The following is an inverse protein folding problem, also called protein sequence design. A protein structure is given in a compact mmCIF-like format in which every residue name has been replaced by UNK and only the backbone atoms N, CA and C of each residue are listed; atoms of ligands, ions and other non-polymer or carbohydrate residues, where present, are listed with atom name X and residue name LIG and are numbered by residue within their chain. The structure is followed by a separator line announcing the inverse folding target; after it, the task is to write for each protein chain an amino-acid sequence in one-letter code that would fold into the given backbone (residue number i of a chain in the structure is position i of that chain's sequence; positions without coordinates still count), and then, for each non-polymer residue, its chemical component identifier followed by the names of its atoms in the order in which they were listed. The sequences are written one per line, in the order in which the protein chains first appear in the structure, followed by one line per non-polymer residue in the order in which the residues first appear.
data_IF_958579356538
#
_entry.id   IF_958579356538
#
_cell.length_a   1.000
_cell.length_b   1.000
_cell.length_c   1.000
_cell.angle_alpha   90.00
_cell.angle_beta   90.00
_cell.angle_gamma   90.00
#
_symmetry.space_group_name_H-M   'P 1'
#
loop_
_entity.id
_entity.type
_entity.pdbx_description
1 polymer ?
#
# COMPACT_ATOMS: atom_id res chain seq x y z
N UNK A 1 16.58 0.20 43.36
CA UNK A 1 16.27 -1.80 42.95
C UNK A 1 15.28 -1.31 41.47
N UNK A 2 15.96 -1.01 40.70
CA UNK A 2 15.27 -1.35 39.03
C UNK A 2 15.39 -2.89 38.82
N UNK A 3 13.98 -3.52 38.68
CA UNK A 3 13.77 -4.94 38.05
C UNK A 3 14.36 -4.70 37.00
N UNK A 4 15.07 -5.05 36.52
CA UNK A 4 15.44 -5.69 34.82
C UNK A 4 14.17 -6.42 34.68
N UNK A 5 13.29 -6.46 33.81
CA UNK A 5 12.43 -6.66 32.98
C UNK A 5 13.25 -7.68 31.91
N UNK A 6 13.35 -9.06 31.85
CA UNK A 6 13.91 -10.02 31.05
C UNK A 6 13.16 -9.14 29.49
N UNK A 7 14.09 -8.96 28.71
CA UNK A 7 14.04 -8.58 27.34
C UNK A 7 12.84 -9.57 26.92
N UNK A 8 11.35 -8.77 26.65
CA UNK A 8 10.13 -9.45 25.96
C UNK A 8 11.14 -10.63 24.90
N UNK A 9 10.50 -11.99 24.57
CA UNK A 9 11.20 -13.03 23.49
C UNK A 9 10.38 -12.28 22.51
N UNK A 10 10.97 -12.16 21.57
CA UNK A 10 9.95 -11.91 19.94
C UNK A 10 8.82 -12.66 20.10
N UNK A 11 7.94 -12.32 19.55
CA UNK A 11 6.25 -12.42 19.50
C UNK A 11 6.25 -13.48 18.06
N UNK A 12 7.31 -13.52 17.25
CA UNK A 12 7.52 -14.52 16.37
C UNK A 12 8.42 -13.59 15.12
N UNK A 13 8.56 -13.93 14.12
CA UNK A 13 9.71 -14.00 13.14
C UNK A 13 8.59 -13.19 11.90
N UNK A 14 8.66 -12.22 11.45
CA UNK A 14 7.61 -11.93 10.05
C UNK A 14 8.51 -11.41 9.15
N UNK A 15 8.36 -11.99 7.58
CA UNK A 15 8.97 -12.04 6.77
C UNK A 15 8.30 -10.74 5.56
N UNK A 16 8.72 -9.85 5.18
CA UNK A 16 7.81 -9.07 4.38
C UNK A 16 8.96 -9.00 2.32
N UNK A 17 8.18 -9.23 1.95
CA UNK A 17 8.50 -9.14 0.73
C UNK A 17 8.46 -7.46 -0.08
N UNK A 18 9.40 -7.05 -0.49
CA UNK A 18 9.42 -5.71 -0.76
C UNK A 18 9.54 -4.62 0.29
N UNK A 19 10.03 -5.53 1.33
CA UNK A 19 10.24 -4.46 2.59
C UNK A 19 10.96 -3.24 2.63
N UNK A 20 11.57 -2.92 1.92
CA UNK A 20 12.53 -1.57 1.39
C UNK A 20 11.75 -0.36 1.22
N UNK A 21 10.45 -0.81 0.43
CA UNK A 21 9.50 0.05 0.07
C UNK A 21 8.84 1.18 1.30
N UNK A 22 8.51 2.29 0.45
CA UNK A 22 7.76 3.11 2.03
C UNK A 22 6.69 2.49 3.21
N UNK A 23 5.57 1.76 2.01
CA UNK A 23 4.54 1.06 3.51
C UNK A 23 5.75 -0.62 4.21
N UNK A 24 6.62 -1.33 3.41
CA UNK A 24 7.46 -1.94 3.77
C UNK A 24 8.16 -1.00 5.00
N UNK A 25 8.95 -0.20 4.78
CA UNK A 25 9.97 0.44 6.39
C UNK A 25 8.98 1.13 7.19
N UNK A 26 7.99 1.13 6.82
CA UNK A 26 7.05 2.27 7.69
C UNK A 26 6.64 1.01 8.96
N UNK A 27 6.08 -0.32 8.21
CA UNK A 27 5.74 -1.89 8.84
C UNK A 27 6.86 -2.07 9.92
N UNK A 28 7.74 -1.81 9.09
CA UNK A 28 8.83 -3.09 9.93
C UNK A 28 9.36 -2.26 11.36
N UNK A 29 9.02 -1.19 11.25
CA UNK A 29 9.28 -0.13 12.47
C UNK A 29 8.35 -0.14 13.33
N UNK A 30 7.04 -0.56 12.69
CA UNK A 30 5.94 -0.65 13.42
C UNK A 30 6.10 -2.11 14.47
N UNK A 31 5.87 -3.31 13.58
CA UNK A 31 6.35 -4.16 14.14
C UNK A 31 7.82 -4.44 15.11
N UNK A 32 8.61 -3.74 14.91
CA UNK A 32 9.66 -3.73 15.46
C UNK A 32 9.31 -3.15 16.82
N UNK A 33 8.75 -2.25 17.43
CA UNK A 33 8.48 -1.65 18.41
C UNK A 33 7.14 -2.57 19.16
N UNK A 34 6.48 -3.54 18.07
CA UNK A 34 5.78 -4.82 18.83
C UNK A 34 6.28 -6.01 19.45
N UNK A 35 7.58 -5.50 19.46
CA UNK A 35 8.43 -6.78 19.69
C UNK A 35 8.69 -8.04 18.72
N UNK A 36 8.27 -8.21 17.03
CA UNK A 36 8.25 -9.01 16.38
C UNK A 36 9.73 -8.82 15.96
N UNK A 37 10.48 -10.19 15.47
CA UNK A 37 11.39 -10.22 14.36
C UNK A 37 11.24 -9.61 12.88
N UNK A 38 11.74 -9.26 12.10
CA UNK A 38 11.85 -8.41 11.21
C UNK A 38 12.70 -9.27 9.91
N UNK A 39 12.13 -9.70 8.78
CA UNK A 39 13.27 -9.89 7.74
C UNK A 39 12.82 -9.41 6.95
N UNK A 40 13.41 -8.11 6.32
CA UNK A 40 13.10 -7.64 5.13
C UNK A 40 13.36 -8.64 3.43
N UNK A 41 12.61 -8.67 2.84
CA UNK A 41 12.84 -9.34 1.31
C UNK A 41 13.17 -8.15 -0.11
N UNK A 42 14.45 -8.08 -0.13
CA UNK A 42 14.02 -6.89 -1.37
C UNK A 42 16.03 -6.69 -1.91
N UNK A 43 15.71 -6.20 -3.36
CA UNK A 43 16.99 -6.28 -4.38
C UNK A 43 18.52 -5.70 -3.71
N UNK A 44 17.73 -4.67 -3.32
CA UNK A 44 18.83 -3.89 -2.58
C UNK A 44 18.58 -3.67 -1.11
N UNK A 45 20.07 -3.57 -0.16
CA UNK A 45 20.34 -3.06 1.12
C UNK A 45 19.67 -1.75 1.34
N UNK A 46 18.48 -1.84 2.40
CA UNK A 46 17.86 -0.41 2.55
C UNK A 46 18.89 0.35 3.30
N UNK A 47 18.68 1.35 2.91
CA UNK A 47 19.58 3.01 2.76
C UNK A 47 19.37 2.94 4.26
N UNK A 48 18.09 2.95 5.08
CA UNK A 48 17.34 3.26 6.26
C UNK A 48 18.02 2.30 7.47
N UNK A 49 18.43 2.62 8.01
CA UNK A 49 18.85 1.33 9.05
C UNK A 49 17.58 1.11 10.48
N UNK A 50 17.65 0.16 10.84
CA UNK A 50 16.64 -0.21 11.63
C UNK A 50 16.54 -2.11 12.55
N UNK A 51 15.88 -2.08 13.62
CA UNK A 51 15.92 -3.21 14.21
C UNK A 51 15.61 -4.51 12.81
N UNK A 52 15.45 -4.57 12.10
CA UNK A 52 15.11 -5.77 11.44
C UNK A 52 17.10 -6.33 10.36
N UNK A 53 16.48 -7.45 10.24
CA UNK A 53 17.24 -8.63 9.37
C UNK A 53 17.19 -8.31 7.43
N UNK A 54 18.05 -8.69 6.46
CA UNK A 54 17.82 -8.10 5.56
C UNK A 54 18.01 -9.20 4.17
N UNK A 55 17.40 -9.90 3.51
CA UNK A 55 17.72 -10.88 2.52
C UNK A 55 17.44 -10.36 1.04
N UNK A 56 18.79 -10.20 0.22
CA UNK A 56 18.65 -10.68 -1.21
C UNK A 56 17.88 -11.25 -1.59
N UNK A 57 16.43 -10.37 -2.25
CA UNK A 57 15.80 -11.62 -3.42
C UNK A 57 15.50 -10.71 -4.57
N UNK A 58 15.64 -11.09 -6.01
CA UNK A 58 15.17 -10.71 -6.95
C UNK A 58 13.65 -10.69 -6.86
N UNK A 59 12.51 -10.80 -6.51
CA UNK A 59 10.93 -10.80 -6.85
C UNK A 59 11.05 -12.09 -7.30
N UNK A 60 11.73 -12.86 -8.13
CA UNK A 60 11.74 -13.71 -9.37
C UNK A 60 12.59 -14.98 -8.73
N UNK A 61 13.18 -15.26 -8.38
CA UNK A 61 14.09 -16.94 -8.53
C UNK A 61 13.93 -17.25 -6.82
N UNK A 62 13.72 -18.19 -6.52
CA UNK A 62 14.30 -19.25 -5.35
C UNK A 62 15.63 -19.05 -4.73
N UNK A 63 15.86 -18.46 -3.31
CA UNK A 63 17.21 -18.66 -3.60
C UNK A 63 17.26 -18.74 -1.57
N UNK A 64 18.63 -18.31 -0.96
CA UNK A 64 19.00 -18.43 0.39
C UNK A 64 17.82 -17.76 1.31
N UNK A 65 16.95 -16.39 0.84
CA UNK A 65 15.77 -16.27 1.45
C UNK A 65 15.19 -16.59 2.11
N UNK A 66 14.90 -17.89 1.15
CA UNK A 66 13.55 -19.02 1.65
C UNK A 66 13.66 -19.16 2.70
N UNK A 67 14.82 -19.56 3.51
CA UNK A 67 14.96 -20.17 4.98
C UNK A 67 14.18 -19.50 6.07
N UNK A 68 14.38 -18.13 5.57
CA UNK A 68 13.30 -17.15 6.46
C UNK A 68 12.31 -17.13 6.42
N UNK A 69 11.37 -18.02 5.42
CA UNK A 69 9.99 -18.05 6.12
C UNK A 69 9.59 -19.52 6.27
N UNK A 70 10.76 -20.71 6.92
CA UNK A 70 10.75 -21.61 7.51
C UNK A 70 10.24 -21.09 9.32
N UNK A 71 9.27 -21.56 9.46
CA UNK A 71 8.65 -21.46 10.76
C UNK A 71 8.42 -20.02 11.23
N UNK A 72 8.32 -19.07 10.44
CA UNK A 72 8.03 -17.58 10.44
C UNK A 72 6.30 -17.68 10.60
N UNK A 73 6.16 -16.54 11.40
CA UNK A 73 4.84 -16.20 11.99
C UNK A 73 3.91 -15.84 11.20
N UNK A 74 4.10 -14.66 10.07
CA UNK A 74 3.51 -14.41 8.96
C UNK A 74 4.55 -14.03 7.74
N UNK A 75 3.85 -14.38 6.17
CA UNK A 75 4.55 -13.51 5.15
C UNK A 75 3.40 -12.55 5.18
N UNK A 76 4.22 -11.24 4.34
CA UNK A 76 3.48 -9.97 3.88
C UNK A 76 4.01 -9.84 2.43
N UNK A 77 3.57 -9.81 1.93
CA UNK A 77 3.61 -9.58 0.23
C UNK A 77 3.42 -7.87 -0.39
N UNK A 78 4.62 -7.07 -0.38
CA UNK A 78 4.08 -5.87 -1.01
C UNK A 78 4.89 -5.28 -1.82
N UNK A 79 5.20 -6.38 -2.61
CA UNK A 79 6.58 -6.47 -3.83
C UNK A 79 5.47 -6.01 -5.33
N UNK A 80 6.10 -5.09 -5.84
CA UNK A 80 5.72 -4.50 -6.81
C UNK A 80 6.85 -3.25 -7.14
N UNK A 81 6.26 -3.51 -8.75
CA UNK A 81 7.08 -1.72 -9.35
C UNK A 81 6.03 -0.88 -8.99
N UNK A 82 6.99 0.21 -8.78
CA UNK A 82 5.90 2.06 -8.38
C UNK A 82 4.99 1.77 -10.16
N UNK A 83 3.70 2.64 -9.65
CA UNK A 83 2.73 3.17 -10.67
C UNK A 83 2.99 4.29 -11.37
N UNK A 84 3.82 4.89 -10.50
CA UNK A 84 4.39 6.29 -10.77
C UNK A 84 5.42 6.23 -11.68
N UNK A 85 4.88 6.04 -12.75
CA UNK A 85 5.57 6.22 -14.17
C UNK A 85 5.14 6.52 -15.38
N UNK A 86 5.39 7.34 -16.49
CA UNK A 86 4.78 6.78 -18.14
C UNK A 86 4.61 5.66 -18.36
N UNK A 87 3.08 5.24 -18.80
CA UNK A 87 2.73 3.69 -19.14
C UNK A 87 3.45 3.68 -20.52
N UNK A 88 4.54 3.70 -20.83
CA UNK A 88 4.91 2.66 -21.83
C UNK A 88 4.63 1.18 -21.90
N UNK A 89 4.40 0.42 -23.16
CA UNK A 89 3.89 -1.27 -22.94
C UNK A 89 4.95 -2.15 -22.23
N UNK A 90 6.08 -1.39 -22.15
CA UNK A 90 7.40 -1.92 -21.25
C UNK A 90 6.83 -1.74 -19.64
N UNK A 91 6.41 -0.37 -18.94
CA UNK A 91 6.32 0.48 -18.42
C UNK A 91 4.84 -0.95 -17.54
N UNK A 92 4.32 -0.58 -18.54
CA UNK A 92 2.60 -1.78 -18.46
C UNK A 92 3.08 -3.12 -17.70
N UNK A 93 3.84 -3.74 -18.64
CA UNK A 93 4.12 -5.34 -18.61
C UNK A 93 5.17 -5.11 -17.51
N UNK A 94 6.07 -4.66 -16.96
CA UNK A 94 6.33 -4.70 -15.28
C UNK A 94 5.74 -4.78 -14.20
N UNK A 95 4.60 -3.67 -14.83
CA UNK A 95 4.17 -3.10 -13.47
C UNK A 95 3.12 -4.77 -12.93
N UNK A 96 2.63 -5.67 -14.38
CA UNK A 96 2.05 -6.59 -14.00
C UNK A 96 3.10 -7.70 -13.65
N UNK A 97 4.33 -7.79 -14.55
CA UNK A 97 4.98 -8.59 -14.02
C UNK A 97 5.87 -8.93 -12.50
N UNK A 98 5.85 -7.68 -12.52
CA UNK A 98 6.88 -7.62 -10.80
C UNK A 98 5.67 -7.93 -9.83
N UNK A 99 4.39 -8.17 -10.17
CA UNK A 99 3.32 -8.67 -8.64
C UNK A 99 3.62 -10.00 -8.98
N UNK A 100 2.82 -10.34 -9.95
CA UNK A 100 2.73 -11.91 -10.15
C UNK A 100 3.57 -12.70 -10.60
N UNK A 101 4.53 -12.64 -10.33
CA UNK A 101 6.22 -13.01 -10.78
C UNK A 101 6.52 -13.33 -9.24
N UNK A 102 6.66 -12.41 -8.17
CA UNK A 102 6.92 -12.44 -6.89
C UNK A 102 5.74 -13.14 -6.08
N UNK A 103 5.15 -12.54 -6.70
CA UNK A 103 3.50 -13.77 -5.98
C UNK A 103 3.69 -15.15 -6.19
N UNK A 104 4.10 -15.75 -6.85
CA UNK A 104 4.73 -17.29 -7.80
C UNK A 104 5.37 -17.36 -6.88
N UNK A 105 6.45 -16.64 -7.01
CA UNK A 105 7.76 -17.45 -6.53
C UNK A 105 8.01 -17.52 -5.16
N UNK A 106 7.18 -16.64 -4.40
CA UNK A 106 6.76 -16.52 -2.85
C UNK A 106 5.77 -17.88 -2.75
N UNK A 107 4.66 -18.54 -3.45
CA UNK A 107 4.17 -19.49 -3.77
C UNK A 107 4.70 -20.95 -3.70
N UNK A 108 5.83 -20.76 -4.36
CA UNK A 108 7.06 -21.92 -4.53
C UNK A 108 7.77 -22.63 -3.52
N UNK A 109 8.43 -21.09 -2.65
CA UNK A 109 9.07 -21.08 -1.84
C UNK A 109 7.92 -21.88 -0.36
N UNK A 110 7.22 -21.36 0.08
CA UNK A 110 6.60 -21.79 1.01
C UNK A 110 6.14 -23.19 0.45
N UNK A 111 5.48 -23.49 -0.67
CA UNK A 111 5.26 -24.81 -0.81
C UNK A 111 6.26 -26.06 -0.75
N UNK A 112 7.36 -25.40 -0.27
CA UNK A 112 8.48 -26.03 0.04
C UNK A 112 9.13 -26.48 1.35
N UNK A 113 8.49 -25.80 2.10
CA UNK A 113 8.98 -25.54 3.77
C UNK A 113 8.04 -26.59 4.08
N UNK A 114 8.96 -26.91 5.31
CA UNK A 114 8.33 -28.14 6.43
C UNK A 114 7.35 -27.50 7.43
N UNK A 115 7.71 -25.82 7.59
CA UNK A 115 6.48 -25.09 8.46
C UNK A 115 6.10 -23.92 7.77
N UNK A 116 5.21 -23.96 7.12
CA UNK A 116 4.99 -22.64 6.44
C UNK A 116 4.64 -21.67 7.18
N UNK A 117 4.52 -19.92 7.14
CA UNK A 117 3.69 -19.13 7.98
C UNK A 117 2.28 -19.55 7.99
N UNK A 118 1.46 -19.29 9.23
CA UNK A 118 0.42 -19.63 9.58
C UNK A 118 -0.74 -18.81 8.63
N UNK A 119 -0.31 -17.79 7.71
CA UNK A 119 -0.63 -16.26 7.51
C UNK A 119 0.00 -15.66 6.31
N UNK A 120 -0.64 -15.32 5.45
CA UNK A 120 -0.10 -14.35 4.28
C UNK A 120 -1.41 -13.45 3.88
N UNK A 121 -0.52 -12.43 4.30
CA UNK A 121 -0.80 -10.86 4.03
C UNK A 121 -0.75 -10.62 2.44
N UNK A 122 -1.33 -10.35 1.27
CA UNK A 122 -1.03 -10.05 0.33
C UNK A 122 -1.30 -8.41 -0.38
N UNK A 123 -0.64 -7.71 -0.61
CA UNK A 123 -0.98 -6.37 -1.35
C UNK A 123 -1.86 -6.57 -2.30
N UNK A 124 -2.90 -5.64 -2.82
CA UNK A 124 -3.72 -5.23 -3.85
C UNK A 124 -3.89 -4.18 -4.17
N UNK A 125 -4.57 -3.95 -4.92
CA UNK A 125 -5.42 -2.85 -5.27
C UNK A 125 -6.66 -2.24 -5.55
N UNK A 126 -6.92 -1.34 -4.73
CA UNK A 126 -8.34 -0.60 -4.79
C UNK A 126 -8.59 0.01 -6.14
N UNK A 127 -7.61 -0.24 -7.10
CA UNK A 127 -7.40 0.27 -8.42
C UNK A 127 -8.40 -0.63 -9.13
N UNK A 128 -8.62 -1.97 -9.14
CA UNK A 128 -9.58 -2.72 -9.17
C UNK A 128 -10.96 -2.55 -9.60
N UNK A 129 -11.83 -1.76 -8.68
CA UNK A 129 -13.03 -1.38 -9.16
C UNK A 129 -12.95 0.24 -10.87
N UNK A 130 -11.60 0.10 -11.01
CA UNK A 130 -11.63 1.42 -12.16
C UNK A 130 -11.74 2.65 -11.63
N UNK A 131 -12.45 3.83 -12.27
CA UNK A 131 -12.49 4.88 -12.12
C UNK A 131 -14.46 5.09 -11.97
N UNK A 132 -15.01 4.58 -11.46
CA UNK A 132 -16.82 4.42 -11.39
C UNK A 132 -16.70 5.85 -10.67
N UNK A 133 -17.44 7.23 -11.87
CA UNK A 133 -17.93 8.54 -11.33
C UNK A 133 -18.34 8.60 -10.48
N UNK A 134 -19.69 7.66 -10.32
CA UNK A 134 -20.68 8.55 -8.92
C UNK A 134 -20.91 7.58 -8.28
N UNK A 135 -20.18 6.00 -7.87
CA UNK A 135 -20.43 5.06 -7.42
C UNK A 135 -19.29 5.08 -6.23
N UNK A 136 -19.83 4.50 -4.94
CA UNK A 136 -18.82 4.48 -3.78
C UNK A 136 -18.74 2.69 -3.89
N UNK A 137 -17.52 2.38 -4.31
CA UNK A 137 -16.80 0.66 -4.17
C UNK A 137 -16.76 0.34 -2.87
N UNK A 138 -17.22 -0.68 -2.49
CA UNK A 138 -16.62 -2.06 -1.31
C UNK A 138 -16.16 -3.29 -1.84
N UNK A 139 -15.91 -4.16 -0.85
CA UNK A 139 -15.76 -4.84 -1.43
C UNK A 139 -16.27 -6.34 -2.33
N UNK A 140 -17.88 -6.11 -2.01
CA UNK A 140 -18.72 -6.43 -3.15
C UNK A 140 -18.70 -6.10 -4.23
N UNK A 141 -18.26 -4.92 -4.67
CA UNK A 141 -18.26 -3.82 -5.87
C UNK A 141 -17.96 -5.00 -6.92
N UNK A 142 -18.34 -5.08 -8.15
CA UNK A 142 -17.89 -5.38 -9.80
C UNK A 142 -16.56 -4.31 -10.06
N UNK A 143 -15.33 -5.84 -10.48
CA UNK A 143 -14.44 -4.86 -11.21
C UNK A 143 -14.62 -4.11 -12.35
N UNK A 144 -13.79 -2.83 -11.75
CA UNK A 144 -13.62 -2.44 -13.16
C UNK A 144 -12.87 -2.99 -14.55
N UNK A 145 -12.38 -1.93 -15.50
CA UNK A 145 -11.89 -1.89 -16.77
C UNK A 145 -10.48 -1.33 -16.91
N UNK A 146 -9.44 -1.94 -17.77
CA UNK A 146 -7.98 -1.16 -17.95
C UNK A 146 -7.29 -1.55 -17.18
N UNK A 147 -5.89 -0.94 -17.40
CA UNK A 147 -4.66 -1.30 -17.28
C UNK A 147 -4.96 -2.04 -15.52
N UNK A 148 -5.18 -0.93 -14.51
CA UNK A 148 -5.05 -1.28 -13.32
C UNK A 148 -6.31 -2.57 -12.67
N UNK A 149 -7.47 -2.36 -13.25
CA UNK A 149 -8.10 -3.66 -12.88
C UNK A 149 -7.66 -5.33 -13.48
N UNK A 150 -6.89 -4.66 -14.57
CA UNK A 150 -6.22 -5.93 -15.32
C UNK A 150 -5.17 -6.58 -14.38
N UNK A 151 -4.45 -5.83 -13.73
CA UNK A 151 -2.69 -5.97 -13.24
C UNK A 151 -3.74 -5.89 -12.23
N UNK A 152 -4.73 -6.00 -11.10
CA UNK A 152 -5.13 -6.60 -10.30
C UNK A 152 -5.71 -7.39 -9.83
N UNK A 153 -6.41 -7.97 -10.58
CA UNK A 153 -7.34 -8.96 -11.27
C UNK A 153 -5.86 -10.32 -11.48
N UNK A 154 -5.11 -10.28 -12.20
CA UNK A 154 -3.77 -10.72 -12.78
C UNK A 154 -3.29 -10.98 -11.02
N UNK A 155 -2.81 -10.29 -10.50
CA UNK A 155 -2.40 -10.32 -9.07
C UNK A 155 -3.33 -11.21 -8.15
N UNK A 156 -4.62 -10.88 -7.94
CA UNK A 156 -5.01 -11.55 -7.03
C UNK A 156 -5.20 -13.36 -7.21
N UNK A 157 -5.15 -13.48 -8.26
CA UNK A 157 -5.09 -14.62 -9.49
C UNK A 157 -4.00 -15.60 -8.74
N UNK A 158 -2.81 -14.86 -9.22
CA UNK A 158 -1.40 -14.89 -9.28
C UNK A 158 -1.63 -15.68 -7.69
N UNK A 159 -1.90 -14.99 -6.88
CA UNK A 159 -2.38 -15.08 -5.06
C UNK A 159 -3.24 -16.55 -4.92
N UNK A 160 -3.76 -16.30 -5.53
CA UNK A 160 -5.26 -17.60 -5.07
C UNK A 160 -4.44 -18.84 -5.73
N UNK A 161 -3.69 -19.05 -6.76
CA UNK A 161 -2.61 -20.25 -6.75
C UNK A 161 -1.21 -20.59 -6.17
N UNK A 162 -0.93 -19.53 -5.65
CA UNK A 162 -0.07 -19.51 -5.07
C UNK A 162 0.02 -19.93 -3.26
N UNK A 163 -1.02 -19.45 -2.98
CA UNK A 163 -1.11 -20.22 -0.90
C UNK A 163 -1.54 -21.09 -1.27
N UNK A 164 -1.05 -21.58 0.26
CA UNK A 164 -1.34 -23.25 0.36
C UNK A 164 -2.99 -23.02 1.25
N UNK A 165 -3.70 -24.30 1.09
CA UNK A 165 -5.61 -23.96 1.43
C UNK A 165 -5.32 -23.85 2.93
N UNK A 166 -4.51 -24.28 3.64
CA UNK A 166 -4.05 -24.13 5.09
C UNK A 166 -3.64 -23.03 5.83
N UNK A 167 -3.53 -22.03 4.89
CA UNK A 167 -2.70 -20.42 4.95
C UNK A 167 -4.17 -19.76 5.56
N UNK A 168 -4.21 -18.89 6.53
CA UNK A 168 -4.67 -17.49 6.44
C UNK A 168 -4.76 -16.45 5.51
N UNK A 169 -5.41 -16.56 4.44
CA UNK A 169 -5.76 -15.44 3.53
C UNK A 169 -5.94 -14.41 3.51
N UNK A 170 -5.06 -13.08 3.75
CA UNK A 170 -5.85 -11.84 3.46
C UNK A 170 -5.47 -11.20 2.78
N UNK A 171 -5.85 -10.52 1.56
CA UNK A 171 -5.49 -9.62 1.06
C UNK A 171 -6.33 -8.37 1.19
N UNK A 172 -5.37 -7.00 1.28
CA UNK A 172 -5.46 -5.63 1.39
C UNK A 172 -5.29 -4.90 -0.11
N UNK A 173 -6.75 -4.62 -0.71
CA UNK A 173 -6.77 -4.07 -1.74
C UNK A 173 -7.05 -2.69 -1.71
N UNK A 174 -5.45 -2.05 -1.45
CA UNK A 174 -4.96 -0.95 -1.27
C UNK A 174 -5.43 0.60 -1.73
N UNK A 175 -5.80 1.38 -1.36
CA UNK A 175 -5.91 2.98 -1.41
C UNK A 175 -4.77 3.70 -1.68
N UNK A 176 -4.62 5.15 -1.89
CA UNK A 176 -3.90 6.00 -1.67
C UNK A 176 -3.12 6.44 -0.49
N UNK A 177 -1.97 5.47 0.02
CA UNK A 177 -1.19 5.66 1.40
C UNK A 177 -0.94 6.75 0.86
N UNK A 178 -0.89 7.47 2.38
CA UNK A 178 -0.69 8.93 2.86
C UNK A 178 0.66 8.92 4.02
N UNK A 179 2.06 9.67 3.36
CA UNK A 179 2.66 9.86 4.42
C UNK A 179 3.57 10.65 3.93
N UNK A 180 4.38 10.96 5.52
CA UNK A 180 5.13 12.48 4.86
C UNK A 180 6.55 12.42 3.96
N UNK A 181 6.85 11.06 4.30
CA UNK A 181 8.25 11.13 3.71
C UNK A 181 8.16 10.12 2.81
N UNK A 182 7.18 9.21 2.16
CA UNK A 182 7.14 8.35 0.88
C UNK A 182 5.95 8.32 0.00
N UNK A 183 5.40 7.63 -0.70
CA UNK A 183 4.41 7.54 -2.22
C UNK A 183 4.02 8.93 -2.50
N UNK A 184 2.99 9.38 -3.24
CA UNK A 184 3.13 10.45 -4.00
C UNK A 184 3.17 11.47 -3.06
N UNK A 185 2.76 11.68 -1.69
CA UNK A 185 2.31 12.89 -0.97
C UNK A 185 3.48 14.12 -1.03
N UNK A 186 4.65 12.93 -0.89
CA UNK A 186 5.90 14.32 -1.22
C UNK A 186 5.74 15.23 -2.06
N UNK A 187 5.61 14.63 -3.17
CA UNK A 187 5.39 15.62 -4.42
C UNK A 187 4.28 16.47 -4.63
N UNK A 188 2.97 15.67 -4.23
CA UNK A 188 1.58 16.95 -4.02
C UNK A 188 1.97 17.96 -3.30
N UNK A 189 2.96 17.54 -1.99
CA UNK A 189 3.15 18.74 -1.16
C UNK A 189 4.09 19.86 -1.36
N UNK A 190 4.94 19.57 -2.61
CA UNK A 190 6.00 20.43 -2.85
C UNK A 190 5.16 21.42 -3.58
N UNK A 191 4.55 20.46 -4.74
CA UNK A 191 3.38 21.25 -5.97
C UNK A 191 2.33 22.48 -5.33
N UNK A 192 1.84 22.00 -4.10
CA UNK A 192 0.80 22.60 -2.89
C UNK A 192 1.64 23.82 -2.69
N UNK A 193 2.81 23.70 -2.27
CA UNK A 193 3.52 24.64 -1.53
C UNK A 193 3.80 26.23 -2.56
N UNK A 194 4.19 25.62 -4.05
CA UNK A 194 4.17 26.51 -5.08
C UNK A 194 3.34 26.87 -5.76
N UNK A 195 1.85 27.34 -4.88
CA UNK A 195 0.78 27.64 -5.44
C UNK A 195 -0.08 26.25 -6.72
N UNK A 196 0.46 25.15 -6.92
CA UNK A 196 0.09 24.51 -7.95
C UNK A 196 -1.12 23.55 -7.10
N UNK A 197 -1.28 23.64 -6.13
CA UNK A 197 -2.30 22.82 -5.34
C UNK A 197 -3.80 23.21 -5.23
N UNK A 198 -4.03 23.56 -6.76
CA UNK A 198 -5.99 23.81 -6.95
C UNK A 198 -6.41 22.54 -6.96
N UNK A 199 -7.63 22.40 -7.63
CA UNK A 199 -8.65 21.65 -8.45
C UNK A 199 -7.75 21.52 -9.99
N UNK A 200 -7.85 20.41 -9.93
CA UNK A 200 -7.76 19.46 -11.08
C UNK A 200 -8.98 19.16 -11.90
N UNK A 201 -9.36 19.59 -13.18
CA UNK A 201 -9.76 19.30 -13.90
C UNK A 201 -11.57 19.51 -13.68
N UNK A 202 -12.54 19.01 -13.27
CA UNK A 202 -13.97 18.81 -12.95
C UNK A 202 -13.07 18.92 -10.77
N UNK A 203 -12.34 18.22 -10.66
CA UNK A 203 -11.96 18.33 -9.19
C UNK A 203 -12.79 16.98 -8.10
N UNK A 204 -14.26 16.73 -9.20
CA UNK A 204 -15.24 15.45 -8.39
C UNK A 204 -14.33 14.15 -8.50
N UNK A 205 -13.61 13.83 -9.22
CA UNK A 205 -13.01 12.74 -8.78
C UNK A 205 -12.81 12.01 -8.07
N UNK A 206 -12.58 10.93 -6.95
CA UNK A 206 -12.66 10.62 -5.36
C UNK A 206 -11.22 10.00 -5.76
N UNK A 207 -10.78 10.59 -4.18
CA UNK A 207 -9.81 10.03 -3.32
C UNK A 207 -10.43 9.45 -2.03
N UNK A 208 -10.00 7.86 -2.54
CA UNK A 208 -9.62 7.03 -1.19
C UNK A 208 -8.26 6.95 -1.12
N UNK A 209 -8.47 6.87 0.54
CA UNK A 209 -6.89 6.72 1.52
C UNK A 209 -7.06 6.44 2.30
N UNK A 210 -5.63 6.16 2.70
CA UNK A 210 -5.39 5.45 3.91
C UNK A 210 -3.96 6.39 4.53
N UNK A 211 -3.95 6.74 6.14
CA UNK A 211 -2.42 7.02 6.32
C UNK A 211 -1.70 5.68 6.67
N UNK A 212 -0.35 6.07 6.66
CA UNK A 212 0.55 5.20 6.79
C UNK A 212 0.90 4.40 7.94
N UNK A 213 0.06 5.13 9.52
CA UNK A 213 0.40 4.28 10.41
C UNK A 213 -0.96 3.28 10.51
N UNK A 214 -1.99 3.52 10.07
CA UNK A 214 -3.23 3.21 10.08
C UNK A 214 -3.07 2.07 9.11
N UNK A 215 -2.22 2.23 8.10
CA UNK A 215 -1.90 1.03 7.15
C UNK A 215 -0.65 0.01 7.66
N UNK A 216 -0.15 0.53 8.27
CA UNK A 216 0.74 -0.82 9.41
C UNK A 216 0.37 -0.74 10.28
N UNK A 217 -1.36 -0.82 11.32
CA UNK A 217 -1.60 -0.69 12.61
C UNK A 217 -2.36 -2.08 11.47
N UNK A 218 -3.36 -1.64 10.59
CA UNK A 218 -4.02 -2.77 9.43
C UNK A 218 -3.45 -4.44 8.89
N UNK A 219 -1.87 -3.62 8.48
CA UNK A 219 -1.44 -5.34 8.33
C UNK A 219 -0.87 -5.77 9.53
N UNK A 220 -0.54 -5.55 10.60
CA UNK A 220 -0.21 -5.96 11.82
C UNK A 220 -1.58 -6.58 12.27
N UNK A 221 -3.09 -5.95 12.54
CA UNK A 221 -4.32 -6.64 12.88
C UNK A 221 -4.66 -7.65 11.65
N UNK A 222 -4.36 -7.54 10.76
CA UNK A 222 -4.44 -8.49 9.55
C UNK A 222 -3.65 -10.09 9.76
N UNK A 223 -2.06 -9.97 10.64
CA UNK A 223 -1.26 -10.65 11.03
C UNK A 223 -1.54 -11.53 12.17
N UNK A 224 -2.60 -11.04 12.99
CA UNK A 224 -2.96 -11.12 14.46
C UNK A 224 -3.94 -11.49 14.69
N UNK A 225 -5.19 -11.18 13.92
CA UNK A 225 -6.28 -11.82 14.34
C UNK A 225 -6.82 -12.60 13.27
N UNK A 226 -7.13 -13.76 14.10
CA UNK A 226 -7.11 -15.01 13.42
C UNK A 226 -8.85 -14.96 12.58
N UNK A 227 -9.69 -14.21 13.11
CA UNK A 227 -10.91 -14.06 12.20
C UNK A 227 -10.37 -13.47 10.80
N UNK A 228 -9.82 -12.45 10.60
CA UNK A 228 -9.03 -11.57 9.42
C UNK A 228 -8.92 -12.79 8.62
N UNK A 229 -10.01 -12.45 7.41
CA UNK A 229 -9.70 -13.23 5.71
C UNK A 229 -10.46 -13.43 5.00
N UNK A 230 -9.58 -13.06 3.93
CA UNK A 230 -10.16 -12.89 2.28
C UNK A 230 -9.64 -11.27 2.04
N UNK A 231 -10.68 -10.69 1.49
CA UNK A 231 -10.28 -9.31 0.69
C UNK A 231 -10.64 -8.07 1.30
N UNK A 232 -10.35 -7.31 1.91
CA UNK A 232 -10.79 -5.88 2.65
C UNK A 232 -9.94 -4.38 1.96
N UNK A 233 -10.63 -3.59 1.90
CA UNK A 233 -10.32 -2.47 1.23
C UNK A 233 -9.24 -1.88 2.41
N UNK A 234 -8.11 -1.22 2.06
CA UNK A 234 -7.46 -0.47 2.97
C UNK A 234 -7.72 0.81 2.66
N UNK A 235 -8.55 1.42 3.26
CA UNK A 235 -9.06 2.67 2.98
C UNK A 235 -9.25 3.65 4.20
N UNK A 236 -9.43 4.26 4.53
CA UNK A 236 -9.81 5.33 5.82
C UNK A 236 -11.42 5.40 5.62
N UNK A 237 -12.19 5.63 6.27
CA UNK A 237 -13.69 5.78 6.45
C UNK A 237 -14.04 6.71 5.36
N UNK A 238 -13.95 7.75 5.35
CA UNK A 238 -14.29 8.88 4.32
C UNK A 238 -13.31 9.32 3.40
N UNK A 239 -14.08 8.46 1.91
CA UNK A 239 -13.22 8.88 0.80
C UNK A 239 -13.46 10.81 0.56
N UNK A 240 -12.87 11.42 0.16
CA UNK A 240 -12.88 12.79 -0.49
C UNK A 240 -12.61 12.49 -2.07
N UNK A 241 -13.29 14.09 -2.44
CA UNK A 241 -13.12 14.91 -3.78
C UNK A 241 -11.63 14.98 -3.79
N UNK A 242 -10.98 14.99 -4.93
CA UNK A 242 -9.52 15.49 -5.55
C UNK A 242 -9.40 17.18 -5.27
N UNK A 243 -10.96 17.91 -5.10
CA UNK A 243 -10.78 18.99 -4.91
C UNK A 243 -10.57 19.38 -3.66
N UNK A 244 -11.27 18.26 -2.50
CA UNK A 244 -11.20 18.97 -0.99
C UNK A 244 -9.87 18.14 -0.67
N UNK A 245 -9.41 17.70 -1.05
CA UNK A 245 -8.21 16.94 -0.78
C UNK A 245 -7.12 17.77 -0.66
N UNK A 246 -7.21 18.49 -2.26
CA UNK A 246 -5.85 19.69 -2.35
C UNK A 246 -6.07 20.37 -1.35
N UNK A 247 -7.61 21.16 -0.94
CA UNK A 247 -7.82 22.20 0.60
C UNK A 247 -7.41 22.06 1.08
N UNK A 248 -7.37 20.33 1.89
CA UNK A 248 -7.09 20.19 3.47
C UNK A 248 -5.18 20.26 3.13
N UNK A 249 -4.69 19.54 2.28
CA UNK A 249 -3.37 19.94 2.10
C UNK A 249 -2.69 21.15 2.13
N UNK A 250 -3.47 22.03 1.36
CA UNK A 250 -2.93 23.13 1.44
C UNK A 250 -3.00 24.05 2.44
N UNK A 251 -4.09 23.33 3.47
CA UNK A 251 -4.51 24.16 5.21
C UNK A 251 -3.67 23.54 5.37
N UNK A 252 -3.41 22.40 5.67
CA UNK A 252 -1.85 21.79 6.44
C UNK A 252 -0.76 22.39 6.34
N UNK A 253 -0.01 22.70 5.21
CA UNK A 253 0.75 23.42 4.96
C UNK A 253 0.92 25.42 4.93
N UNK A 254 -0.21 25.65 5.47
CA UNK A 254 -0.85 27.28 5.14
C UNK A 254 -0.47 27.69 4.39
N UNK A 255 -0.68 27.01 2.74
CA UNK A 255 -1.07 27.72 1.63
C UNK A 255 -2.31 27.83 1.05
N UNK A 256 -2.68 29.43 1.29
CA UNK A 256 -4.13 30.00 0.74
C UNK A 256 -4.45 29.98 -0.87
N UNK A 257 -3.64 29.91 -1.72
CA UNK A 257 -3.23 29.68 -3.08
C UNK A 257 -3.44 28.92 -3.64
N UNK A 258 -4.26 27.88 -4.47
CA UNK A 258 -4.27 27.01 -4.82
C UNK A 258 -4.68 26.99 -6.34
N UNK A 259 -3.81 27.21 -7.64
CA UNK A 259 -4.11 27.28 -9.08
C UNK A 259 -4.82 26.00 -9.33
N UNK A 260 -5.76 26.49 -10.06
CA UNK A 260 -6.50 25.38 -10.77
C UNK A 260 -6.18 24.77 -12.33
N UNK A 261 -6.00 23.19 -12.56
CA UNK A 261 -5.32 23.00 -13.60
C UNK A 261 -6.38 22.31 -14.15
N UNK A 262 -6.58 22.81 -15.56
CA UNK A 262 -7.51 22.02 -16.72
C UNK A 262 -6.42 20.91 -17.07
N UNK A 263 -7.78 19.71 -17.38
CA UNK A 263 -7.14 18.37 -17.80
C UNK A 263 -5.68 18.49 -19.15
N UNK A 264 -6.24 19.28 -20.04
CA UNK A 264 -4.73 19.51 -21.39
C UNK A 264 -3.02 19.97 -20.46
N UNK A 265 -3.82 20.73 -19.19
CA UNK A 265 -2.46 20.96 -18.64
C UNK A 265 -1.96 19.87 -17.67
N UNK A 266 -2.58 19.57 -17.03
CA UNK A 266 -1.87 18.24 -16.49
C UNK A 266 -1.45 17.34 -17.30
N UNK A 267 -2.27 17.10 -18.71
CA UNK A 267 -1.68 15.92 -19.42
C UNK A 267 -0.28 16.42 -19.85
N UNK A 268 -0.21 17.78 -20.26
CA UNK A 268 1.41 18.48 -20.65
C UNK A 268 2.36 18.00 -19.78
N UNK A 269 1.80 19.03 -18.28
CA UNK A 269 2.55 18.55 -16.92
C UNK A 269 3.15 16.96 -16.08
N UNK A 270 2.31 16.06 -16.65
CA UNK A 270 2.26 14.90 -15.99
C UNK A 270 3.62 14.24 -16.88
N UNK A 271 3.53 14.70 -18.09
CA UNK A 271 4.26 14.10 -18.95
C UNK A 271 5.44 14.24 -18.82
N UNK A 272 6.17 15.67 -19.13
CA UNK A 272 7.03 16.44 -19.31
C UNK A 272 7.89 16.61 -17.90
N UNK A 273 7.31 17.44 -17.27
CA UNK A 273 7.39 17.67 -15.96
C UNK A 273 7.93 16.70 -14.55
N UNK A 274 6.52 16.03 -14.44
CA UNK A 274 6.38 15.04 -13.27
C UNK A 274 6.86 13.42 -13.79
N UNK A 275 7.19 13.29 -15.15
CA UNK A 275 7.56 11.78 -15.62
C UNK A 275 6.56 10.82 -15.29
N UNK A 276 5.27 11.28 -15.16
CA UNK A 276 4.24 10.34 -14.71
C UNK A 276 2.58 10.09 -15.17
N UNK A 277 1.94 9.43 -15.17
CA UNK A 277 0.43 9.13 -15.66
C UNK A 277 -0.13 10.42 -15.15
N UNK A 278 -0.84 11.25 -16.58
CA UNK A 278 -1.95 11.97 -15.93
C UNK A 278 -3.31 11.16 -15.40
N UNK A 279 -3.08 9.91 -16.02
CA UNK A 279 -4.43 9.20 -15.61
C UNK A 279 -4.62 9.38 -14.01
N UNK A 280 -3.52 9.08 -13.37
CA UNK A 280 -3.55 9.14 -11.77
C UNK A 280 -4.13 10.47 -11.30
N UNK A 281 -3.73 11.44 -11.75
CA UNK A 281 -4.71 12.89 -11.30
C UNK A 281 -5.88 12.41 -11.59
N UNK A 282 -6.28 12.25 -12.85
CA UNK A 282 -7.62 12.88 -14.10
C UNK A 282 -8.36 12.30 -13.54
N UNK A 283 -8.43 10.98 -12.87
CA UNK A 283 -9.29 9.48 -12.65
C UNK A 283 -9.26 9.44 -11.29
N UNK A 284 -10.31 8.87 -10.80
CA UNK A 284 -9.88 8.65 -9.23
C UNK A 284 -11.66 7.46 -8.71
N UNK A 285 -11.81 7.46 -7.63
CA UNK A 285 -12.58 6.46 -6.92
C UNK A 285 -13.20 6.62 -5.78
N UNK A 286 -13.87 6.54 -4.77
CA UNK A 286 -14.76 6.50 -4.12
C UNK A 286 -14.45 4.55 -3.70
N UNK A 287 -13.94 4.61 -2.64
CA UNK A 287 -13.99 3.10 -2.19
C UNK A 287 -14.35 3.31 -0.31
N UNK A 288 -14.89 2.42 0.53
CA UNK A 288 -14.91 2.71 1.63
C UNK A 288 -15.05 0.67 1.97
N UNK A 289 -14.12 0.64 3.01
CA UNK A 289 -14.31 -0.91 3.29
C UNK A 289 -15.93 -0.98 4.54
N UNK A 290 -16.47 -2.19 4.26
CA UNK A 290 -18.11 -2.21 4.59
C UNK A 290 -17.06 -2.65 5.73
N UNK A 291 -16.04 -4.28 5.46
CA UNK A 291 -16.20 -5.21 6.28
C UNK A 291 -15.13 -4.63 7.38
N UNK A 292 -13.85 -3.42 7.22
CA UNK A 292 -13.03 -2.98 8.31
C UNK A 292 -14.01 -2.42 9.25
N UNK A 293 -15.61 -1.91 8.68
CA UNK A 293 -16.45 -0.70 9.45
C UNK A 293 -17.42 -1.90 10.64
N UNK A 294 -18.13 -3.28 9.85
CA UNK A 294 -18.41 -4.16 10.74
C UNK A 294 -17.06 -4.90 11.25
N UNK A 295 -16.29 -5.20 11.30
CA UNK A 295 -15.45 -5.83 12.12
C UNK A 295 -14.41 -4.93 13.59
N UNK A 296 -15.08 -3.56 13.13
CA UNK A 296 -14.64 -2.65 14.49
C UNK A 296 -13.40 -2.27 13.95
N UNK A 297 -12.88 -2.25 13.27
CA UNK A 297 -11.17 -1.40 12.89
C UNK A 297 -11.64 0.34 13.51
N UNK A 298 -10.82 0.65 14.14
CA UNK A 298 -10.41 1.68 14.27
C UNK A 298 -9.33 2.54 13.88
N UNK A 299 -9.63 3.50 13.26
CA UNK A 299 -8.99 4.59 12.11
C UNK A 299 -8.41 5.46 13.30
N UNK A 300 -6.95 5.32 13.70
CA UNK A 300 -6.33 6.64 14.51
C UNK A 300 -6.50 8.11 13.17
N UNK A 301 -6.67 7.91 11.99
CA UNK A 301 -6.52 8.90 10.75
C UNK A 301 -7.89 8.71 10.10
N UNK A 302 -9.37 8.81 10.93
CA UNK A 302 -10.77 8.56 10.05
C UNK A 302 -11.04 9.76 9.21
N UNK A 303 -10.40 11.17 9.51
CA UNK A 303 -11.04 12.19 8.32
C UNK A 303 -9.57 12.46 7.85
N UNK A 304 -9.91 13.05 6.37
CA UNK A 304 -8.59 14.12 5.73
C UNK A 304 -7.68 14.70 6.55
N UNK A 305 -8.51 16.14 7.39
CA UNK A 305 -8.47 16.92 8.16
C UNK A 305 -6.85 16.28 9.60
N UNK A 306 -7.56 15.33 9.76
CA UNK A 306 -6.48 15.23 10.65
C UNK A 306 -5.21 14.50 10.02
N UNK A 307 -5.55 13.79 9.33
CA UNK A 307 -4.20 13.63 8.60
C UNK A 307 -3.36 14.43 8.10
N UNK A 308 -3.88 15.52 7.32
CA UNK A 308 -3.31 16.40 6.62
C UNK A 308 -2.99 16.98 7.78
N UNK A 309 -3.25 17.72 8.76
CA UNK A 309 -2.55 17.98 10.10
C UNK A 309 -1.32 17.01 10.48
N UNK A 310 -1.06 15.96 10.72
CA UNK A 310 -0.28 15.20 10.71
C UNK A 310 0.79 15.01 10.12
N UNK A 311 0.57 14.89 8.76
CA UNK A 311 1.81 14.71 7.68
C UNK A 311 2.39 16.43 7.10
N UNK A 312 1.63 17.35 7.69
CA UNK A 312 1.88 18.48 7.36
C UNK A 312 3.01 19.26 7.76
N UNK A 313 2.66 18.76 9.35
CA UNK A 313 2.87 19.69 11.04
C UNK A 313 4.54 19.26 11.12
#
# INVERSE_FOLDING_TARGET
MKIRTEPDLPKGKIVIAGGTGFIGTSLSRYLAELSYEVVLLSRHVPETRGSWEHAVWDGRTAGDWVHHLEGAAAVVNLAGRTVDCIKSPDHCDEILRSRVEATLVLGKAVHSLKSPPPVWVQMATAHIYGDPPEVICDEDSAFGFGLAPIVGKAWEAAFAEAVLPEMRQVILRTSFVLGANGGAFPKMRILARIGLGGRVGHGRQGISWIHIDDMSRLIARAITNDTMQGAYIATAPKPVSQAEFMRELRRGIGMPIGLPAMEWMVRLGAHWLLRTDPELVLYGRYCISRRLAEEGFEFQFANIKDAMKDLCG
#
